data_IF_287434586084
#
_entry.id   IF_287434586084
#
_cell.length_a   1.000
_cell.length_b   1.000
_cell.length_c   1.000
_cell.angle_alpha   90.00
_cell.angle_beta   90.00
_cell.angle_gamma   90.00
#
_symmetry.space_group_name_H-M   'P 1'
#
loop_
_entity.id
_entity.type
_entity.pdbx_description
1 polymer ?
#
# COMPACT_ATOMS: atom_id res chain seq x y z
N UNK A 1 45.35 -6.76 -9.27
CA UNK A 1 44.72 -5.37 -10.06
C UNK A 1 44.12 -6.23 -10.86
N UNK A 2 44.32 -7.03 -12.11
CA UNK A 2 43.59 -7.95 -13.06
C UNK A 2 42.95 -8.67 -12.70
N UNK A 3 42.82 -8.81 -11.07
CA UNK A 3 41.74 -9.78 -10.70
C UNK A 3 40.34 -9.16 -10.15
N UNK A 4 40.45 -7.81 -10.19
CA UNK A 4 39.49 -6.86 -9.58
C UNK A 4 38.28 -6.63 -10.70
N UNK A 5 38.91 -6.84 -12.15
CA UNK A 5 37.99 -6.09 -12.50
C UNK A 5 37.32 -7.17 -13.72
N UNK A 6 36.97 -8.34 -13.44
CA UNK A 6 36.12 -9.08 -14.03
C UNK A 6 34.49 -9.39 -13.00
N UNK A 7 34.81 -9.48 -11.82
CA UNK A 7 33.77 -9.53 -10.73
C UNK A 7 33.42 -7.80 -11.32
N UNK A 8 33.56 -7.13 -11.63
CA UNK A 8 33.39 -5.29 -11.73
C UNK A 8 32.76 -5.23 -12.29
N UNK A 9 33.01 -5.65 -13.82
CA UNK A 9 32.54 -5.60 -15.09
C UNK A 9 31.21 -6.23 -14.92
N UNK A 10 31.46 -7.80 -14.36
CA UNK A 10 29.80 -8.41 -14.18
C UNK A 10 29.10 -7.94 -13.10
N UNK A 11 29.45 -7.30 -12.15
CA UNK A 11 28.81 -6.91 -11.24
C UNK A 11 28.01 -5.40 -11.66
N UNK A 12 28.76 -4.44 -12.59
CA UNK A 12 28.35 -3.61 -13.26
C UNK A 12 26.99 -4.03 -14.27
N UNK A 13 27.44 -4.45 -15.18
CA UNK A 13 26.29 -5.41 -16.17
C UNK A 13 25.28 -5.88 -15.24
N UNK A 14 25.25 -6.90 -14.61
CA UNK A 14 24.38 -7.14 -13.56
C UNK A 14 23.62 -5.64 -13.04
N UNK A 15 24.11 -4.70 -11.93
CA UNK A 15 23.75 -3.72 -12.18
C UNK A 15 22.33 -2.89 -12.92
N UNK A 16 22.76 -2.77 -14.28
CA UNK A 16 22.49 -2.02 -15.52
C UNK A 16 21.14 -3.29 -15.37
N UNK A 17 21.41 -4.43 -15.78
CA UNK A 17 20.24 -5.36 -15.74
C UNK A 17 18.97 -5.37 -14.92
N UNK A 18 19.37 -5.41 -13.79
CA UNK A 18 18.43 -5.15 -12.94
C UNK A 18 17.92 -3.73 -12.48
N UNK A 19 18.97 -2.81 -12.64
CA UNK A 19 17.85 -0.99 -13.12
C UNK A 19 16.45 -1.47 -14.07
N UNK A 20 16.67 -1.85 -15.35
CA UNK A 20 16.62 -1.98 -16.63
C UNK A 20 14.97 -3.10 -16.11
N UNK A 21 15.46 -4.00 -15.53
CA UNK A 21 14.18 -4.78 -14.90
C UNK A 21 13.15 -4.00 -13.99
N UNK A 22 13.68 -3.87 -13.00
CA UNK A 22 13.14 -2.58 -12.18
C UNK A 22 12.72 -1.77 -12.56
N UNK A 23 12.45 -0.84 -13.56
CA UNK A 23 11.72 -0.25 -14.39
C UNK A 23 10.84 -0.31 -15.51
N UNK A 24 11.46 -1.69 -15.93
CA UNK A 24 10.28 -1.79 -16.79
C UNK A 24 9.23 -3.36 -16.24
N UNK A 25 10.15 -4.49 -15.96
CA UNK A 25 9.74 -6.09 -16.09
C UNK A 25 8.88 -5.85 -14.75
N UNK A 26 9.20 -5.74 -13.59
CA UNK A 26 8.93 -5.92 -12.52
C UNK A 26 7.13 -4.88 -11.99
N UNK A 27 7.65 -3.79 -12.34
CA UNK A 27 6.03 -2.77 -12.27
C UNK A 27 4.67 -3.31 -13.42
N UNK A 28 5.24 -3.80 -14.50
CA UNK A 28 4.33 -4.26 -15.38
C UNK A 28 3.96 -5.57 -14.93
N UNK A 29 4.55 -6.38 -14.51
CA UNK A 29 4.42 -7.83 -14.12
C UNK A 29 3.01 -7.91 -12.83
N UNK A 30 3.86 -7.07 -11.45
CA UNK A 30 2.86 -6.85 -10.52
C UNK A 30 1.20 -5.99 -11.10
N UNK A 31 1.43 -5.07 -11.51
CA UNK A 31 0.34 -4.90 -12.16
C UNK A 31 -0.37 -5.48 -12.85
N UNK A 32 0.26 -6.84 -13.88
CA UNK A 32 -0.72 -7.45 -14.61
C UNK A 32 -1.60 -8.43 -13.90
N UNK A 33 -0.18 -9.11 -13.05
CA UNK A 33 -1.35 -9.99 -11.80
C UNK A 33 -1.87 -9.25 -10.90
N UNK A 34 -2.13 -8.09 -10.26
CA UNK A 34 -3.54 -7.73 -9.60
C UNK A 34 -4.34 -7.00 -10.76
N UNK A 35 -4.50 -7.06 -11.88
CA UNK A 35 -5.41 -6.71 -12.88
C UNK A 35 -6.41 -8.72 -13.16
N UNK A 36 -4.99 -8.99 -13.53
CA UNK A 36 -6.09 -10.66 -13.26
C UNK A 36 -6.82 -11.06 -12.20
N UNK A 37 -5.98 -11.38 -11.05
CA UNK A 37 -6.36 -11.41 -9.87
C UNK A 37 -8.27 -10.39 -9.59
N UNK A 38 -7.82 -9.00 -10.25
CA UNK A 38 -9.59 -8.16 -9.58
C UNK A 38 -10.17 -9.11 -10.53
N UNK A 39 -9.77 -9.51 -11.97
CA UNK A 39 -10.71 -9.82 -13.01
C UNK A 39 -11.39 -11.26 -12.01
N UNK A 40 -10.68 -11.87 -11.99
CA UNK A 40 -11.30 -13.51 -11.24
C UNK A 40 -11.92 -13.51 -9.68
N UNK A 41 -11.85 -12.26 -9.26
CA UNK A 41 -12.58 -12.05 -8.04
C UNK A 41 -13.92 -11.26 -8.60
N UNK A 42 -13.97 -10.63 -9.46
CA UNK A 42 -15.04 -10.01 -10.19
C UNK A 42 -15.69 -11.25 -11.01
N UNK A 43 -15.00 -12.33 -12.07
CA UNK A 43 -16.15 -13.37 -12.28
C UNK A 43 -16.32 -14.48 -11.82
N UNK A 44 -16.04 -14.44 -10.70
CA UNK A 44 -16.29 -16.05 -9.12
C UNK A 44 -15.60 -15.05 -8.02
N UNK A 45 -16.84 -14.44 -7.71
CA UNK A 45 -16.87 -13.92 -6.32
C UNK A 45 -17.40 -14.57 -5.20
N UNK A 46 -18.01 -16.09 -5.30
CA UNK A 46 -17.68 -16.82 -4.73
C UNK A 46 -16.77 -17.97 -3.89
N UNK A 47 -15.64 -17.55 -4.97
CA UNK A 47 -14.28 -18.04 -4.23
C UNK A 47 -13.42 -17.82 -3.79
N UNK A 48 -13.86 -15.97 -3.51
CA UNK A 48 -13.17 -15.25 -2.42
C UNK A 48 -13.45 -15.34 -1.28
N UNK A 49 -14.92 -15.95 -1.08
CA UNK A 49 -15.45 -16.10 0.33
C UNK A 49 -15.18 -17.81 0.81
N UNK A 50 -14.60 -18.58 0.05
CA UNK A 50 -13.97 -19.77 0.72
C UNK A 50 -13.26 -19.83 1.87
N UNK A 51 -12.30 -19.08 2.05
CA UNK A 51 -12.10 -18.60 3.73
C UNK A 51 -12.91 -18.32 4.66
N UNK A 52 -13.88 -18.28 4.36
CA UNK A 52 -15.16 -17.68 5.63
C UNK A 52 -16.21 -18.35 5.39
N UNK A 53 -16.41 -19.92 5.11
CA UNK A 53 -16.94 -20.80 5.15
C UNK A 53 -17.30 -20.84 7.03
N UNK A 54 -18.58 -20.94 7.37
CA UNK A 54 -19.45 -20.99 8.67
C UNK A 54 -19.60 -19.30 9.21
N UNK A 55 -19.07 -18.31 8.66
CA UNK A 55 -18.99 -17.27 9.05
C UNK A 55 -19.64 -15.99 8.76
N UNK A 56 -20.26 -15.16 9.13
CA UNK A 56 -21.14 -14.22 8.67
C UNK A 56 -19.74 -13.20 7.89
N UNK A 57 -20.69 -12.79 6.92
CA UNK A 57 -20.08 -11.76 5.79
C UNK A 57 -21.28 -10.67 5.59
N UNK A 58 -21.14 -9.43 6.11
CA UNK A 58 -21.61 -8.13 6.03
C UNK A 58 -21.79 -7.71 4.90
N UNK A 59 -22.50 -7.15 4.40
CA UNK A 59 -22.58 -6.56 2.89
C UNK A 59 -23.90 -5.27 3.60
N UNK A 60 -24.15 -4.06 2.94
CA UNK A 60 -25.02 -2.79 3.46
C UNK A 60 -26.63 -3.46 3.02
N UNK A 61 -26.93 -3.32 4.42
CA UNK A 61 -28.27 -3.99 5.08
C UNK A 61 -28.38 -5.24 4.61
N UNK A 62 -27.60 -6.19 4.64
CA UNK A 62 -27.59 -7.79 4.65
C UNK A 62 -26.51 -8.41 5.30
N UNK A 63 -26.70 -9.30 6.01
CA UNK A 63 -25.87 -10.17 6.39
C UNK A 63 -25.81 -11.89 5.76
N UNK A 64 -25.09 -11.93 5.22
CA UNK A 64 -24.97 -13.66 4.10
C UNK A 64 -24.15 -14.61 5.33
N UNK A 65 -24.75 -15.73 5.27
CA UNK A 65 -24.12 -17.02 5.88
C UNK A 65 -24.00 -18.09 5.15
N UNK A 66 -23.19 -19.12 4.85
CA UNK A 66 -23.18 -20.01 3.86
C UNK A 66 -21.85 -21.17 4.57
N UNK A 67 -22.64 -22.49 4.38
CA UNK A 67 -21.74 -23.65 4.71
C UNK A 67 -20.49 -24.00 4.02
N UNK A 68 -20.55 -24.03 3.18
CA UNK A 68 -19.52 -24.38 1.97
C UNK A 68 -19.39 -23.66 0.56
N UNK A 69 -18.33 -23.81 -0.01
CA UNK A 69 -18.17 -23.14 -1.55
C UNK A 69 -18.00 -24.26 -2.50
N UNK A 70 -18.56 -24.13 -3.40
CA UNK A 70 -18.18 -25.27 -4.58
C UNK A 70 -18.22 -25.17 -5.46
N UNK A 71 -17.06 -24.64 -5.95
CA UNK A 71 -16.70 -23.91 -7.81
C UNK A 71 -17.52 -22.38 -7.64
N UNK A 72 -18.60 -21.98 -8.31
CA UNK A 72 -19.31 -20.92 -8.87
C UNK A 72 -20.52 -20.50 -7.43
N UNK A 73 -20.51 -21.88 -6.62
CA UNK A 73 -21.70 -22.20 -5.60
C UNK A 73 -21.37 -21.68 -4.28
N UNK A 74 -22.46 -21.44 -3.62
CA UNK A 74 -22.64 -21.17 -2.19
C UNK A 74 -23.47 -22.42 -2.11
N UNK A 75 -23.61 -22.98 -0.60
CA UNK A 75 -24.40 -24.32 -0.27
C UNK A 75 -24.95 -23.85 1.24
N UNK A 76 -25.71 -24.54 1.69
CA UNK A 76 -26.83 -23.86 2.88
C UNK A 76 -26.36 -22.25 3.09
N UNK A 77 -27.12 -21.77 2.32
CA UNK A 77 -26.83 -19.98 2.69
C UNK A 77 -28.18 -19.61 2.96
N UNK A 78 -28.09 -18.44 3.90
CA UNK A 78 -29.09 -18.07 5.18
C UNK A 78 -28.71 -16.37 4.73
N UNK A 79 -29.31 -15.43 4.14
CA UNK A 79 -29.53 -14.14 4.28
C UNK A 79 -30.21 -13.39 5.00
N UNK A 80 -29.52 -12.46 5.91
CA UNK A 80 -30.58 -12.16 6.43
C UNK A 80 -30.78 -10.13 6.11
N UNK A 81 -31.88 -10.03 6.02
CA UNK A 81 -32.01 -8.74 5.69
C UNK A 81 -32.68 -7.77 6.62
N UNK A 82 -32.60 -7.00 6.93
CA UNK A 82 -33.30 -5.69 7.68
C UNK A 82 -33.79 -4.94 6.63
N UNK A 83 -35.41 -4.90 6.85
CA UNK A 83 -36.55 -3.98 6.07
C UNK A 83 -36.86 -3.04 6.58
N UNK A 84 -37.72 -2.04 5.99
CA UNK A 84 -38.19 -0.68 6.41
C UNK A 84 -38.80 -0.96 7.48
N UNK A 85 -39.04 0.32 8.39
CA UNK A 85 -39.46 -0.63 9.90
C UNK A 85 -39.20 -0.99 10.78
N UNK A 86 -37.61 -1.45 10.66
CA UNK A 86 -37.34 -2.96 11.57
C UNK A 86 -37.93 -4.51 11.23
N UNK A 87 -38.74 -4.65 10.39
CA UNK A 87 -38.87 -6.17 9.87
C UNK A 87 -37.82 -6.73 9.32
N UNK A 88 -37.89 -7.63 10.03
CA UNK A 88 -36.08 -8.60 9.73
C UNK A 88 -37.25 -9.56 8.76
N UNK A 89 -36.10 -10.09 7.49
CA UNK A 89 -36.35 -10.92 6.49
C UNK A 89 -35.35 -11.93 6.67
N UNK A 90 -35.38 -13.07 6.86
CA UNK A 90 -34.52 -14.19 6.73
C UNK A 90 -34.71 -15.29 5.24
N UNK A 91 -33.88 -14.99 4.55
CA UNK A 91 -33.63 -15.69 3.02
C UNK A 91 -32.97 -17.31 3.53
N UNK A 92 -33.55 -18.42 3.57
CA UNK A 92 -33.11 -19.64 3.83
C UNK A 92 -33.11 -20.22 2.42
N UNK A 93 -31.38 -20.84 1.86
CA UNK A 93 -31.80 -21.62 0.23
C UNK A 93 -30.58 -22.82 0.44
N UNK A 94 -31.36 -23.67 -0.31
CA UNK A 94 -30.25 -24.75 -0.55
C UNK A 94 -29.10 -24.21 -1.21
N UNK A 95 -28.81 -23.14 -2.06
CA UNK A 95 -27.82 -23.10 -2.83
C UNK A 95 -28.22 -21.83 -3.36
N UNK A 96 -26.96 -20.76 -3.54
CA UNK A 96 -27.32 -19.40 -4.39
C UNK A 96 -26.02 -19.16 -5.27
N UNK A 97 -25.82 -18.17 -6.06
CA UNK A 97 -25.04 -18.07 -7.01
C UNK A 97 -24.90 -16.32 -6.56
N UNK A 98 -23.75 -15.63 -6.95
CA UNK A 98 -23.03 -14.07 -6.24
C UNK A 98 -22.66 -13.72 -7.91
N UNK A 99 -23.43 -12.95 -8.15
CA UNK A 99 -22.74 -11.77 -9.46
C UNK A 99 -22.78 -10.30 -8.99
N UNK A 100 -21.40 -10.03 -9.43
CA UNK A 100 -21.11 -8.42 -9.45
C UNK A 100 -21.16 -7.61 -10.47
N UNK A 101 -21.87 -6.58 -11.13
CA UNK A 101 -22.31 -6.03 -11.71
C UNK A 101 -21.42 -5.43 -12.40
N UNK A 102 -21.30 -4.82 -13.27
CA UNK A 102 -20.08 -4.39 -14.55
C UNK A 102 -19.33 -3.32 -14.04
N UNK A 103 -20.30 -2.52 -13.01
CA UNK A 103 -19.74 -1.34 -12.64
C UNK A 103 -19.09 -1.41 -10.91
N UNK A 104 -19.28 -3.08 -10.33
CA UNK A 104 -19.02 -3.16 -9.58
C UNK A 104 -19.60 -2.43 -8.35
N UNK A 105 -20.68 -2.15 -8.35
CA UNK A 105 -21.47 -1.37 -7.38
C UNK A 105 -22.50 -1.81 -7.00
N UNK A 106 -22.95 -3.19 -7.55
CA UNK A 106 -24.24 -4.12 -7.51
C UNK A 106 -24.20 -5.26 -7.28
N UNK A 107 -24.13 -6.01 -6.02
CA UNK A 107 -23.95 -7.70 -5.26
C UNK A 107 -25.11 -8.17 -5.92
N UNK A 108 -25.55 -9.24 -6.86
CA UNK A 108 -27.02 -10.15 -7.22
C UNK A 108 -26.78 -11.21 -6.54
N UNK A 109 -27.41 -11.53 -5.46
CA UNK A 109 -27.35 -12.53 -4.98
C UNK A 109 -28.78 -13.91 -5.46
N UNK A 110 -28.10 -14.49 -6.37
CA UNK A 110 -29.69 -15.63 -6.77
C UNK A 110 -29.58 -16.81 -5.65
N UNK A 111 -30.50 -16.90 -5.12
CA UNK A 111 -30.83 -18.10 -3.88
C UNK A 111 -31.70 -18.69 -5.05
N UNK A 112 -31.50 -20.42 -4.38
CA UNK A 112 -32.34 -20.84 -5.38
C UNK A 112 -32.85 -22.38 -4.18
N UNK A 113 -33.94 -22.87 -4.38
CA UNK A 113 -34.62 -23.74 -3.81
C UNK A 113 -35.19 -23.55 -2.13
N UNK A 114 -35.17 -22.38 -1.85
CA UNK A 114 -35.34 -22.10 -0.37
C UNK A 114 -37.00 -21.33 -0.06
N UNK A 115 -36.59 -20.88 1.29
CA UNK A 115 -37.73 -19.71 2.07
C UNK A 115 -37.46 -18.50 2.75
N UNK A 116 -38.01 -18.13 2.50
CA UNK A 116 -38.47 -16.49 3.02
C UNK A 116 -39.14 -16.28 4.62
N UNK A 117 -38.53 -16.15 5.05
CA UNK A 117 -38.95 -15.88 6.53
C UNK A 117 -39.19 -14.21 6.98
N UNK A 118 -40.27 -14.12 7.38
CA UNK A 118 -40.52 -12.60 7.43
C UNK A 118 -41.31 -12.59 9.10
N UNK A 119 -40.59 -11.90 10.07
CA UNK A 119 -41.36 -10.81 11.45
C UNK A 119 -41.19 -9.70 11.39
N UNK A 120 -42.51 -9.28 11.52
CA UNK A 120 -43.37 -7.53 11.87
C UNK A 120 -43.05 -7.89 13.42
N UNK A 121 -42.04 -6.63 13.84
CA UNK A 121 -41.91 -6.20 15.11
C UNK A 121 -43.03 -5.57 16.33
N UNK A 122 -43.81 -5.15 15.12
CA UNK A 122 -45.26 -4.95 15.40
C UNK A 122 -46.17 -5.54 15.69
N UNK A 123 -46.13 -6.75 15.08
CA UNK A 123 -46.83 -8.08 15.43
C UNK A 123 -45.92 -9.31 15.02
N UNK A 124 -45.39 -9.50 16.21
CA UNK A 124 -44.32 -10.65 16.91
C UNK A 124 -45.02 -12.11 16.19
N UNK A 125 -46.56 -12.25 16.73
CA UNK A 125 -47.21 -13.39 16.53
C UNK A 125 -47.54 -13.85 15.06
N UNK A 126 -47.64 -13.01 14.05
CA UNK A 126 -47.58 -12.74 12.78
C UNK A 126 -46.13 -13.31 12.14
N UNK A 127 -46.05 -14.46 12.01
CA UNK A 127 -44.56 -15.33 11.37
C UNK A 127 -45.13 -15.78 10.37
N UNK A 128 -44.17 -14.89 9.23
CA UNK A 128 -45.12 -15.53 7.52
C UNK A 128 -43.71 -16.17 6.97
N UNK A 129 -43.80 -17.75 6.25
CA UNK A 129 -43.31 -18.23 5.71
C UNK A 129 -43.61 -18.78 4.20
N UNK A 130 -42.79 -18.00 3.19
CA UNK A 130 -43.05 -18.39 1.73
C UNK A 130 -41.78 -19.68 1.23
N UNK A 131 -42.26 -20.72 0.28
CA UNK A 131 -41.51 -21.01 -0.43
C UNK A 131 -41.05 -20.40 -1.68
N UNK A 132 -40.16 -20.43 -1.92
CA UNK A 132 -39.54 -20.21 -3.87
C UNK A 132 -38.44 -21.15 -3.99
N UNK A 133 -38.92 -21.55 -5.73
CA UNK A 133 -37.88 -22.02 -6.54
C UNK A 133 -36.72 -20.53 -6.76
N UNK A 134 -37.06 -19.59 -6.93
CA UNK A 134 -35.79 -18.87 -6.82
C UNK A 134 -36.31 -17.51 -7.08
N UNK A 135 -35.04 -17.06 -6.08
CA UNK A 135 -35.36 -15.56 -5.34
C UNK A 135 -33.53 -14.96 -5.78
N UNK A 136 -33.85 -13.58 -6.05
CA UNK A 136 -32.90 -12.97 -6.46
C UNK A 136 -32.90 -10.92 -5.57
N UNK A 137 -31.63 -11.17 -4.56
CA UNK A 137 -31.27 -9.64 -4.15
C UNK A 137 -30.48 -9.05 -4.94
N UNK A 138 -30.55 -7.97 -5.52
CA UNK A 138 -29.62 -7.08 -5.39
C UNK A 138 -29.40 -5.89 -4.39
N UNK A 139 -28.49 -6.12 -4.25
CA UNK A 139 -27.61 -5.54 -2.78
C UNK A 139 -26.58 -4.43 -3.52
N UNK A 140 -27.10 -3.11 -3.43
CA UNK A 140 -26.34 -1.97 -4.14
C UNK A 140 -25.83 -0.95 -2.77
N UNK A 141 -24.49 -0.38 -3.35
CA UNK A 141 -23.99 0.54 -2.61
C UNK A 141 -22.55 -0.44 -1.92
N UNK A 142 -22.27 -1.24 -2.81
CA UNK A 142 -20.86 -1.77 -2.16
C UNK A 142 -19.90 -1.19 -2.09
N UNK A 143 -19.90 0.05 -1.31
CA UNK A 143 -18.13 1.00 -0.89
C UNK A 143 -17.46 0.04 -0.50
N UNK A 144 -17.92 -1.61 0.22
CA UNK A 144 -16.51 -2.08 0.51
C UNK A 144 -16.16 -3.00 -0.58
N UNK A 145 -14.58 -3.19 -0.40
CA UNK A 145 -13.83 -3.75 -1.00
C UNK A 145 -13.80 -4.21 -2.61
N UNK A 146 -14.33 -3.98 -3.33
CA UNK A 146 -14.18 -4.12 -4.64
C UNK A 146 -14.38 -2.79 -5.80
N UNK A 147 -13.85 -1.75 -5.24
CA UNK A 147 -13.49 -0.63 -6.35
C UNK A 147 -12.52 -1.07 -6.76
N UNK A 148 -13.22 -1.94 -8.21
CA UNK A 148 -12.33 -2.23 -9.63
C UNK A 148 -11.97 -0.97 -10.04
N UNK A 149 -12.77 0.05 -9.99
CA UNK A 149 -12.46 1.50 -10.77
C UNK A 149 -11.37 2.08 -10.19
N UNK A 150 -10.40 2.02 -11.21
CA UNK A 150 -8.88 2.42 -10.75
C UNK A 150 -8.38 0.91 -10.18
N UNK A 151 -7.57 0.27 -10.51
CA UNK A 151 -6.51 -0.79 -10.31
C UNK A 151 -4.88 0.45 -10.80
N UNK A 152 -5.46 1.35 -9.51
CA UNK A 152 -4.00 2.45 -9.91
C UNK A 152 -2.99 1.68 -9.33
N UNK A 153 -2.29 1.89 -10.08
CA UNK A 153 -0.64 1.69 -9.47
C UNK A 153 -0.31 1.69 -8.40
N UNK A 154 0.13 0.67 -7.66
CA UNK A 154 0.45 0.84 -6.78
C UNK A 154 2.23 1.62 -6.45
N UNK A 155 2.39 1.91 -5.61
CA UNK A 155 3.81 2.55 -5.33
C UNK A 155 5.14 2.03 -5.93
N UNK A 156 4.86 0.28 -5.40
CA UNK A 156 5.66 -0.45 -6.14
C UNK A 156 5.28 -0.98 -7.44
N UNK A 157 4.20 -0.54 -8.19
CA UNK A 157 3.48 -0.94 -9.55
C UNK A 157 4.48 0.81 -10.59
N UNK A 158 5.10 1.30 -10.37
CA UNK A 158 5.26 2.58 -11.04
C UNK A 158 6.58 2.00 -11.02
N UNK A 159 6.79 2.62 -12.46
CA UNK A 159 8.01 2.67 -13.04
C UNK A 159 8.95 3.96 -12.76
N UNK A 160 9.64 4.22 -13.28
CA UNK A 160 11.09 5.60 -12.79
C UNK A 160 10.40 6.74 -13.46
N UNK A 161 9.89 6.39 -14.66
CA UNK A 161 9.38 7.53 -15.02
C UNK A 161 7.89 8.27 -14.09
N UNK A 162 6.93 7.17 -14.43
CA UNK A 162 5.84 7.57 -13.35
C UNK A 162 6.02 8.14 -12.35
N UNK A 163 7.57 7.54 -11.43
CA UNK A 163 7.29 8.18 -10.24
C UNK A 163 7.87 9.56 -10.14
N UNK A 164 8.68 9.37 -11.05
CA UNK A 164 8.84 11.18 -11.18
C UNK A 164 8.01 12.34 -11.84
N UNK A 165 7.52 11.78 -12.60
CA UNK A 165 6.01 12.72 -12.56
C UNK A 165 4.69 12.89 -11.77
N UNK A 166 5.14 12.13 -10.99
CA UNK A 166 3.56 12.08 -9.67
C UNK A 166 4.83 12.91 -8.72
N UNK A 167 5.58 12.65 -8.56
CA UNK A 167 6.79 13.80 -7.54
C UNK A 167 6.71 14.65 -8.11
N UNK A 168 7.02 14.95 -9.16
CA UNK A 168 6.61 16.65 -9.84
C UNK A 168 4.79 17.25 -9.49
N UNK A 169 4.46 16.09 -9.92
CA UNK A 169 2.81 16.83 -9.49
C UNK A 169 2.58 17.24 -8.47
N UNK A 170 2.82 15.99 -7.17
CA UNK A 170 2.90 16.46 -5.78
C UNK A 170 4.03 17.44 -5.21
N UNK A 171 4.63 17.28 -5.74
CA UNK A 171 5.62 19.00 -5.20
C UNK A 171 5.10 19.98 -5.84
N UNK A 172 3.85 20.36 -6.99
CA UNK A 172 3.12 21.31 -7.57
C UNK A 172 1.81 21.40 -6.51
N UNK A 173 1.42 20.42 -6.25
CA UNK A 173 0.11 20.58 -5.35
C UNK A 173 0.87 21.10 -4.06
N UNK A 174 2.08 20.46 -3.25
CA UNK A 174 2.09 21.19 -2.17
C UNK A 174 2.82 22.47 -2.25
N UNK A 175 3.45 22.88 -3.25
CA UNK A 175 3.49 24.42 -3.47
C UNK A 175 2.64 25.17 -3.29
N UNK A 176 1.30 25.11 -3.87
CA UNK A 176 0.31 25.52 -3.96
C UNK A 176 -0.65 25.73 -2.90
N UNK A 177 -0.40 24.56 -2.11
CA UNK A 177 -0.84 24.64 -0.50
C UNK A 177 -0.12 25.39 0.42
N UNK A 178 1.40 25.42 -0.01
CA UNK A 178 2.00 26.24 1.00
C UNK A 178 2.06 27.86 0.67
N UNK A 179 1.70 27.97 -0.51
CA UNK A 179 1.15 29.52 -1.00
C UNK A 179 0.20 30.08 -0.56
N UNK A 180 -0.89 28.78 -0.58
CA UNK A 180 -2.61 29.20 0.37
C UNK A 180 -2.16 29.37 1.85
N UNK A 181 -1.56 28.71 2.70
CA UNK A 181 -0.85 29.27 3.86
C UNK A 181 -0.64 30.42 4.25
N UNK A 182 0.37 30.61 3.41
CA UNK A 182 1.25 31.88 3.51
C UNK A 182 0.39 33.20 3.14
N UNK A 183 -1.29 32.92 2.41
CA UNK A 183 -1.88 33.86 1.99
C UNK A 183 -2.51 33.80 3.33
N UNK A 184 -3.02 32.97 3.68
CA UNK A 184 -3.63 32.80 5.16
C UNK A 184 -3.44 33.88 6.65
N UNK A 185 -1.85 33.33 6.59
CA UNK A 185 -1.45 33.51 7.31
C UNK A 185 -0.91 35.20 7.59
N UNK A 186 -0.72 35.62 6.41
CA UNK A 186 -0.63 37.21 6.14
C UNK A 186 -1.65 38.05 6.27
N UNK A 187 -3.06 37.51 6.18
CA UNK A 187 -4.60 38.14 6.44
C UNK A 187 -4.72 37.90 7.97
N UNK A 188 -4.19 37.09 8.67
CA UNK A 188 -3.69 36.53 9.94
C UNK A 188 -2.87 37.70 10.72
N UNK A 189 -1.77 38.84 10.46
CA UNK A 189 -0.24 39.30 10.56
C UNK A 189 0.54 38.39 11.03
N UNK A 190 0.30 37.24 10.48
CA UNK A 190 1.48 36.73 11.19
C UNK A 190 2.45 35.80 9.81
N UNK A 191 4.07 36.50 10.41
CA UNK A 191 5.04 36.51 9.66
C UNK A 191 5.70 35.25 9.83
N UNK A 192 6.46 34.49 9.29
CA UNK A 192 7.30 33.14 9.06
C UNK A 192 8.04 32.93 7.81
N UNK A 193 9.24 32.63 7.91
CA UNK A 193 10.20 32.03 6.19
C UNK A 193 9.89 31.17 6.18
N UNK A 194 9.49 29.86 6.94
CA UNK A 194 8.88 28.49 7.09
C UNK A 194 7.55 28.28 7.25
N UNK A 195 6.81 27.48 6.34
CA UNK A 195 5.55 27.21 6.93
C UNK A 195 5.34 26.50 8.45
N UNK A 196 6.57 25.49 8.82
CA UNK A 196 6.67 25.23 10.05
C UNK A 196 6.77 26.23 11.46
N UNK A 197 7.08 27.47 11.09
CA UNK A 197 7.46 28.64 12.00
C UNK A 197 5.86 29.59 11.38
N UNK A 198 5.04 29.27 10.33
CA UNK A 198 3.83 30.26 10.36
C UNK A 198 3.07 29.34 11.17
N UNK A 199 3.43 27.85 11.35
CA UNK A 199 2.36 27.08 12.07
C UNK A 199 2.66 27.53 13.71
N UNK A 200 3.85 27.12 14.21
CA UNK A 200 3.99 27.54 15.51
C UNK A 200 3.62 28.61 15.92
N UNK A 201 3.45 29.96 14.99
CA UNK A 201 3.07 31.10 15.60
C UNK A 201 1.66 31.55 15.33
N UNK A 202 1.04 30.69 14.67
CA UNK A 202 -0.28 30.21 15.04
C UNK A 202 -0.87 29.21 15.41
N UNK A 203 0.06 28.76 16.23
CA UNK A 203 -0.83 27.65 17.56
C UNK A 203 -0.81 28.61 18.90
N UNK A 204 0.28 29.56 18.78
CA UNK A 204 0.35 30.15 19.99
C UNK A 204 -0.86 31.39 19.90
N UNK A 205 -1.36 31.97 18.67
CA UNK A 205 -2.16 32.45 18.90
C UNK A 205 -3.74 31.81 19.04
N UNK A 206 -3.71 30.65 18.67
CA UNK A 206 -5.04 30.09 18.79
C UNK A 206 -5.45 29.76 19.86
N UNK A 207 -4.18 30.18 20.74
CA UNK A 207 -4.32 29.73 22.67
C UNK A 207 -5.13 31.25 22.95
N UNK A 208 -5.25 32.44 22.41
CA UNK A 208 -5.44 33.38 22.56
C UNK A 208 -7.35 34.04 22.67
N UNK A 209 -7.67 35.25 23.10
CA UNK A 209 -9.03 35.42 22.57
C UNK A 209 -9.04 35.76 21.24
N UNK A 210 -9.64 35.03 20.19
CA UNK A 210 -10.00 35.27 18.76
C UNK A 210 -11.39 35.56 18.38
N UNK A 211 -11.55 35.88 17.73
CA UNK A 211 -13.09 36.84 16.89
C UNK A 211 -13.56 35.38 16.11
N UNK A 212 -15.03 35.15 16.18
CA UNK A 212 -15.56 33.96 15.43
C UNK A 212 -14.87 34.06 14.01
N UNK A 213 -14.64 34.98 13.69
CA UNK A 213 -14.27 35.45 11.75
C UNK A 213 -12.78 34.69 11.69
N UNK A 214 -12.06 34.96 12.84
CA UNK A 214 -10.39 34.88 12.88
C UNK A 214 -9.64 33.16 13.33
N UNK A 215 -11.04 32.51 14.13
CA UNK A 215 -10.99 30.99 14.59
C UNK A 215 -11.65 30.20 12.85
N UNK A 216 -12.72 30.78 12.10
CA UNK A 216 -12.97 29.99 11.27
C UNK A 216 -11.35 30.23 10.36
N UNK A 217 -10.54 31.45 9.93
CA UNK A 217 -9.77 31.41 8.99
C UNK A 217 -8.42 30.81 9.12
N UNK A 218 -8.13 30.50 10.81
CA UNK A 218 -7.20 29.48 11.55
C UNK A 218 -7.38 27.95 11.28
N UNK A 219 -8.99 27.51 11.49
CA UNK A 219 -9.33 26.34 11.11
C UNK A 219 -8.85 25.83 9.94
N UNK A 220 -9.28 26.91 8.55
CA UNK A 220 -8.66 26.82 7.37
C UNK A 220 -7.83 26.34 7.10
N UNK A 221 -6.25 27.38 7.92
CA UNK A 221 -4.82 27.15 7.66
C UNK A 221 -4.59 25.84 8.26
N UNK A 222 -5.40 25.58 9.06
CA UNK A 222 -5.02 24.34 9.87
C UNK A 222 -5.45 23.03 9.27
N UNK A 223 -6.49 23.09 8.23
CA UNK A 223 -6.83 22.21 7.25
C UNK A 223 -5.54 22.30 5.77
N UNK A 224 -5.49 23.33 5.79
CA UNK A 224 -4.86 23.46 4.30
C UNK A 224 -3.03 22.93 4.96
N UNK A 225 -2.72 22.77 6.13
CA UNK A 225 -1.60 22.30 6.94
C UNK A 225 -1.37 21.06 6.63
N UNK A 226 -2.61 20.25 7.24
CA UNK A 226 -2.94 18.78 7.08
C UNK A 226 -2.61 18.64 5.58
N UNK A 227 -3.67 18.98 4.62
CA UNK A 227 -3.13 18.51 3.27
C UNK A 227 -1.48 19.15 3.06
N UNK A 228 -0.94 20.01 3.02
CA UNK A 228 0.71 20.28 2.92
C UNK A 228 1.33 18.71 3.47
N UNK A 229 0.98 18.37 4.54
CA UNK A 229 1.65 17.56 5.39
C UNK A 229 1.69 15.94 5.01
N UNK A 230 0.26 15.61 4.44
CA UNK A 230 -0.26 14.70 3.84
C UNK A 230 0.49 14.59 2.31
N UNK A 231 0.93 15.79 1.81
CA UNK A 231 1.64 15.74 0.07
C UNK A 231 2.87 14.98 0.41
N UNK A 232 3.94 15.67 1.38
CA UNK A 232 4.98 16.09 1.71
C UNK A 232 5.53 14.29 1.68
N UNK A 233 4.28 13.67 2.52
CA UNK A 233 4.61 12.31 3.43
C UNK A 233 4.51 11.51 1.94
N UNK A 234 3.17 11.50 1.11
CA UNK A 234 3.48 11.29 -0.04
C UNK A 234 4.28 11.15 -1.05
N UNK A 235 5.18 12.40 -1.48
CA UNK A 235 6.23 12.95 -1.91
C UNK A 235 7.57 11.52 -1.60
N UNK A 236 8.02 11.99 -0.22
CA UNK A 236 9.10 10.83 0.31
C UNK A 236 8.52 9.70 -0.15
N UNK A 237 7.04 9.26 0.51
CA UNK A 237 7.12 7.75 0.27
C UNK A 237 7.39 7.51 -1.54
N UNK A 238 7.48 8.53 -2.57
CA UNK A 238 7.69 7.43 -3.81
C UNK A 238 9.04 8.31 -4.26
N UNK A 239 9.78 9.04 -3.30
CA UNK A 239 11.33 9.67 -3.57
C UNK A 239 12.08 8.13 -2.90
N UNK A 240 11.43 7.56 -1.89
CA UNK A 240 12.04 6.29 -1.35
C UNK A 240 11.85 4.98 -2.57
N UNK A 241 10.67 5.03 -3.15
CA UNK A 241 10.74 3.65 -3.97
C UNK A 241 11.47 4.09 -5.18
N UNK A 242 11.38 5.97 -5.62
CA UNK A 242 12.77 5.78 -6.26
C UNK A 242 14.10 5.80 -6.33
N UNK A 243 14.57 5.65 -4.91
CA UNK A 243 15.84 5.28 -4.53
C UNK A 243 16.32 3.92 -4.38
N UNK A 244 15.30 3.09 -4.27
CA UNK A 244 15.44 1.63 -3.86
C UNK A 244 15.65 1.35 -5.01
N UNK A 245 14.90 1.63 -6.18
CA UNK A 245 15.02 1.14 -8.24
C UNK A 245 16.51 0.95 -8.39
N UNK A 246 17.22 2.26 -7.22
CA UNK A 246 18.57 2.35 -8.08
C UNK A 246 19.59 1.57 -7.03
N UNK A 247 19.67 2.17 -5.75
CA UNK A 247 20.45 1.64 -4.66
C UNK A 247 20.19 -0.04 -4.43
N UNK A 248 18.97 -0.27 -4.60
CA UNK A 248 18.76 -2.23 -4.51
C UNK A 248 20.03 -2.81 -5.91
N UNK A 249 20.15 -2.65 -7.22
CA UNK A 249 21.05 -2.94 -8.04
C UNK A 249 22.48 -2.01 -7.85
N UNK A 250 22.47 -1.34 -7.30
CA UNK A 250 24.14 -0.45 -7.02
C UNK A 250 24.81 -1.64 -5.42
N UNK A 251 23.99 -1.88 -5.28
CA UNK A 251 24.72 -3.14 -3.56
C UNK A 251 24.66 -4.24 -4.32
N UNK A 252 24.69 -4.60 -5.77
CA UNK A 252 25.13 -5.63 -6.30
C UNK A 252 26.85 -5.29 -6.27
N UNK A 253 27.36 -4.47 -7.09
CA UNK A 253 28.90 -4.01 -6.90
C UNK A 253 29.25 -3.66 -5.68
N UNK A 254 28.44 -3.16 -4.73
CA UNK A 254 28.96 -2.73 -3.26
C UNK A 254 29.39 -4.12 -2.35
N UNK A 255 28.37 -5.00 -2.70
CA UNK A 255 28.93 -6.68 -2.52
C UNK A 255 29.64 -7.36 -2.79
N UNK A 256 29.73 -6.88 -3.96
CA UNK A 256 31.57 -7.62 -5.11
C UNK A 256 32.35 -6.88 -4.25
N UNK A 257 32.63 -5.53 -4.11
CA UNK A 257 33.95 -4.83 -3.22
C UNK A 257 34.19 -4.89 -1.86
N UNK A 258 33.22 -6.04 -1.17
CA UNK A 258 33.00 -6.35 0.32
C UNK A 258 33.62 -7.67 0.32
N UNK A 259 32.61 -8.82 -1.02
CA UNK A 259 32.92 -9.94 -1.03
C UNK A 259 34.17 -10.63 -1.60
N UNK A 260 34.81 -9.77 -2.57
CA UNK A 260 36.26 -10.37 -3.04
C UNK A 260 37.31 -10.36 -1.86
N UNK A 261 37.46 -9.14 -1.23
CA UNK A 261 38.75 -9.10 -0.32
C UNK A 261 38.53 -10.02 0.54
N UNK A 262 37.34 -10.63 1.09
CA UNK A 262 36.80 -11.64 2.17
C UNK A 262 37.10 -13.02 1.72
N UNK A 263 36.52 -13.14 0.02
CA UNK A 263 36.20 -14.33 -0.10
C UNK A 263 37.97 -14.77 -0.14
N UNK A 264 39.33 -14.11 -0.39
CA UNK A 264 39.99 -14.10 -0.74
C UNK A 264 40.85 -14.33 0.94
N UNK A 265 40.42 -13.81 1.58
CA UNK A 265 41.24 -13.93 2.84
C UNK A 265 40.86 -15.30 3.53
N UNK A 266 39.47 -15.66 3.33
CA UNK A 266 39.20 -16.84 4.15
C UNK A 266 39.05 -18.23 3.33
N UNK A 267 40.08 -18.56 2.65
CA UNK A 267 40.69 -19.58 2.11
C UNK A 267 41.12 -21.01 3.13
N UNK A 268 41.94 -20.16 4.13
CA UNK A 268 41.83 -21.20 5.69
C UNK A 268 40.55 -21.49 6.06
N UNK A 269 39.45 -21.36 6.08
CA UNK A 269 38.21 -21.64 6.93
C UNK A 269 37.04 -22.13 6.31
N UNK A 270 37.79 -23.11 5.03
CA UNK A 270 36.62 -23.80 4.64
C UNK A 270 35.23 -22.96 3.83
N UNK A 271 34.53 -23.60 2.72
CA UNK A 271 33.39 -22.78 1.85
C UNK A 271 32.38 -22.26 2.98
N UNK A 272 32.19 -22.86 3.92
CA UNK A 272 30.86 -22.35 5.08
C UNK A 272 30.94 -21.25 5.61
N UNK A 273 32.56 -20.57 5.60
CA UNK A 273 32.71 -19.24 6.41
C UNK A 273 32.26 -17.95 5.53
N UNK A 274 32.90 -18.39 4.27
CA UNK A 274 32.51 -17.41 3.01
C UNK A 274 30.69 -17.17 2.77
N UNK A 275 30.18 -17.90 3.07
CA UNK A 275 28.61 -18.37 2.71
C UNK A 275 28.18 -18.07 3.98
N UNK A 276 28.41 -17.95 5.45
CA UNK A 276 27.78 -17.46 6.65
C UNK A 276 28.14 -15.88 6.26
N UNK A 277 29.31 -15.56 6.19
CA UNK A 277 29.32 -13.74 5.70
C UNK A 277 28.58 -13.14 5.01
N UNK A 278 28.78 -14.30 3.86
CA UNK A 278 27.80 -13.23 2.55
C UNK A 278 26.14 -13.18 3.62
N UNK A 279 25.64 -14.16 3.96
CA UNK A 279 24.24 -14.19 4.45
C UNK A 279 24.29 -13.22 5.77
N UNK A 280 25.29 -13.06 6.27
CA UNK A 280 25.55 -11.82 7.74
C UNK A 280 25.54 -10.67 7.01
N UNK A 281 25.66 -10.43 5.77
CA UNK A 281 25.85 -8.91 5.23
C UNK A 281 24.59 -8.70 4.43
N UNK A 282 23.78 -9.92 3.90
CA UNK A 282 22.64 -9.54 3.20
C UNK A 282 21.34 -9.12 4.47
N UNK A 283 21.59 -10.01 5.46
CA UNK A 283 20.62 -9.67 6.69
C UNK A 283 20.62 -8.51 7.21
N UNK A 284 21.91 -7.85 7.49
CA UNK A 284 22.30 -6.48 7.73
C UNK A 284 21.69 -5.67 6.76
N UNK A 285 21.89 -5.93 5.57
CA UNK A 285 21.78 -4.71 4.37
C UNK A 285 20.15 -4.72 4.14
N UNK A 286 19.42 -5.53 4.49
CA UNK A 286 17.74 -6.08 4.44
C UNK A 286 17.48 -5.26 5.96
N UNK A 287 17.88 -5.08 7.06
CA UNK A 287 17.32 -4.76 7.98
C UNK A 287 17.36 -3.42 7.92
N UNK A 288 18.49 -2.87 7.66
CA UNK A 288 18.76 -1.77 6.79
C UNK A 288 17.45 -0.83 6.19
N UNK A 289 17.31 -1.59 5.00
CA UNK A 289 16.87 -1.22 4.00
C UNK A 289 15.08 -1.31 4.58
N UNK A 290 14.51 -2.06 5.36
CA UNK A 290 13.50 -1.88 6.47
C UNK A 290 13.16 -1.06 6.99
N UNK A 291 14.22 -0.42 8.30
CA UNK A 291 14.46 0.25 9.15
C UNK A 291 14.73 1.35 8.51
N UNK A 292 15.00 1.89 7.65
CA UNK A 292 15.44 2.86 6.93
C UNK A 292 13.88 3.51 5.86
N UNK A 293 13.21 2.85 5.29
CA UNK A 293 11.96 2.63 4.43
C UNK A 293 10.55 3.36 5.70
N UNK A 294 10.83 2.92 7.10
CA UNK A 294 10.01 3.20 8.07
C UNK A 294 10.46 4.74 8.65
N UNK A 295 11.50 5.08 8.56
CA UNK A 295 12.07 6.23 9.02
C UNK A 295 12.28 7.40 8.18
N UNK A 296 11.89 7.11 6.78
CA UNK A 296 11.63 8.00 5.75
C UNK A 296 10.18 7.93 5.72
N UNK A 297 9.32 7.08 5.94
CA UNK A 297 7.78 7.38 6.01
C UNK A 297 7.34 8.17 7.25
N UNK A 298 8.01 8.54 8.42
CA UNK A 298 7.89 9.11 9.23
C UNK A 298 8.46 10.41 8.95
N UNK A 299 8.84 10.93 8.48
CA UNK A 299 9.86 11.83 7.83
C UNK A 299 10.85 12.77 8.64
N UNK A 300 11.25 11.33 9.16
CA UNK A 300 12.56 11.76 10.18
C UNK A 300 13.45 11.89 9.34
N UNK A 301 14.04 11.25 8.61
CA UNK A 301 15.52 11.40 7.52
C UNK A 301 14.87 11.20 6.28
N UNK A 302 16.24 12.21 5.67
CA UNK A 302 15.31 12.13 4.20
C UNK A 302 15.21 10.77 3.37
N UNK A 303 14.95 10.68 2.32
CA UNK A 303 14.95 9.51 1.29
C UNK A 303 15.80 9.22 0.66
N UNK A 304 16.91 10.14 0.75
CA UNK A 304 18.30 10.12 -0.46
C UNK A 304 19.27 9.10 0.61
N UNK A 305 19.01 10.07 1.24
CA UNK A 305 20.25 9.98 2.30
C UNK A 305 20.36 8.09 3.45
N UNK A 306 18.46 7.96 3.89
CA UNK A 306 18.58 6.57 4.34
C UNK A 306 18.79 5.42 3.18
N UNK A 307 17.93 5.78 2.12
CA UNK A 307 18.04 4.46 1.17
C UNK A 307 19.52 4.02 0.25
N UNK A 308 20.69 5.51 0.22
CA UNK A 308 21.49 5.14 -0.18
C UNK A 308 22.57 4.55 1.30
N UNK A 309 22.37 5.07 2.44
CA UNK A 309 23.32 4.30 3.55
C UNK A 309 23.51 3.82 3.56
N UNK A 310 23.27 2.08 3.45
CA UNK A 310 23.50 1.13 3.46
C UNK A 310 24.99 0.41 2.47
N UNK A 311 24.51 1.02 1.30
CA UNK A 311 25.30 1.04 0.14
C UNK A 311 26.60 1.83 0.45
N UNK A 312 26.60 2.92 1.08
CA UNK A 312 27.62 3.62 0.82
C UNK A 312 28.72 3.28 2.17
N UNK A 313 27.97 3.11 3.96
CA UNK A 313 28.15 2.53 4.77
C UNK A 313 29.17 0.67 4.61
N UNK A 314 28.36 -0.09 3.67
CA UNK A 314 29.23 -1.44 3.51
C UNK A 314 30.04 -1.27 2.36
N UNK A 315 30.07 0.01 1.14
CA UNK A 315 31.10 0.44 0.46
C UNK A 315 32.06 0.71 0.49
N UNK A 316 31.66 1.48 2.02
CA UNK A 316 33.37 2.30 2.13
C UNK A 316 33.87 1.27 3.04
N UNK A 317 33.74 0.48 3.60
CA UNK A 317 34.59 -0.53 4.13
C UNK A 317 34.92 -1.89 3.35
N UNK A 318 34.00 -1.90 1.97
CA UNK A 318 34.70 -2.53 1.15
C UNK A 318 35.65 -2.39 0.68
N UNK A 319 36.02 -0.78 0.70
CA UNK A 319 37.13 0.16 -0.63
C UNK A 319 37.99 0.09 0.73
N UNK A 320 37.79 -0.23 1.88
CA UNK A 320 39.05 -0.10 2.90
C UNK A 320 39.54 -1.24 3.07
N UNK A 321 38.59 -2.31 3.05
CA UNK A 321 39.70 -3.77 2.81
C UNK A 321 40.50 -3.75 1.91
N UNK A 322 40.12 -3.84 0.52
CA UNK A 322 40.58 -3.48 -0.46
C UNK A 322 41.73 -2.83 -0.79
N UNK A 323 42.09 -1.55 0.28
CA UNK A 323 42.96 -0.84 0.44
C UNK A 323 43.92 -1.24 1.31
N UNK A 324 43.76 -2.41 2.08
CA UNK A 324 44.35 -2.53 3.43
C UNK A 324 45.40 -3.86 2.46
N UNK A 325 44.40 -4.38 1.60
CA UNK A 325 44.64 -5.83 1.45
C UNK A 325 46.14 -5.51 -0.37
N UNK A 326 45.89 -4.41 -0.77
CA UNK A 326 46.71 -3.80 -2.08
C UNK A 326 48.19 -3.30 -1.12
N UNK A 327 48.11 -2.86 0.46
CA UNK A 327 49.21 -2.19 0.60
C UNK A 327 50.28 -3.48 1.50
N UNK A 328 49.53 -4.72 1.34
CA UNK A 328 50.80 -5.74 1.40
C UNK A 328 51.29 -6.76 0.35
#
# INVERSE_FOLDING_TARGET
YRMLLAPLVASATLTLGMVEFNDRVLPEANHRVKVLLAAVHRKRPALSLKGREGTFVDFPGYSLLFRKVKGEKLYGVTLYGRGKEGITTVLKAKWGELNISPDGETLTVTLHQGEVHQMDPKEPERYVRTNFSKYVVRISGLRMGLRLEEVGRGDREMSIGMLKDKIKELKAKAKKAELRISEIALKLGISGKTTDEILSHARAISEGKLSRREKGTLRGMFTQWEVLKSYRRSINKYEVELHKKYSIPVACIVFVLVGMPLGIRVRRGGLGVGFGLSVGFFVVYWAFLIGGEELADRMLVSPWTIMWAPDLLIGALGIYLLLRMGAK
#
